data_IF_883833698778
#
_entry.id   IF_883833698778
#
_cell.length_a   1.000
_cell.length_b   1.000
_cell.length_c   1.000
_cell.angle_alpha   90.00
_cell.angle_beta   90.00
_cell.angle_gamma   90.00
#
_symmetry.space_group_name_H-M   'P 1'
#
loop_
_entity.id
_entity.type
_entity.pdbx_description
1 polymer ?
#
# COMPACT_ATOMS: atom_id res chain seq x y z
N UNK A 1 52.36 73.57 17.77
CA UNK A 1 51.49 74.34 17.79
C UNK A 1 50.01 73.29 17.00
N UNK A 2 49.10 73.19 17.43
CA UNK A 2 47.51 72.66 16.95
C UNK A 2 47.49 71.04 16.61
N UNK A 3 46.81 70.53 17.43
CA UNK A 3 45.39 70.39 17.40
C UNK A 3 44.96 68.74 16.69
N UNK A 4 44.98 68.24 18.13
CA UNK A 4 44.03 66.73 17.85
C UNK A 4 42.82 66.81 17.47
N UNK A 5 42.39 66.10 16.28
CA UNK A 5 40.76 65.91 16.82
C UNK A 5 40.64 64.48 16.86
N UNK A 6 40.04 64.36 18.32
CA UNK A 6 39.74 62.69 19.21
C UNK A 6 38.21 62.69 18.44
N UNK A 7 38.42 61.28 17.71
CA UNK A 7 37.20 60.41 17.30
C UNK A 7 36.79 59.87 18.30
N UNK A 8 35.91 60.18 19.12
CA UNK A 8 35.45 58.84 20.21
C UNK A 8 35.12 57.47 19.36
N UNK A 9 34.48 56.19 19.79
CA UNK A 9 34.02 55.43 18.88
C UNK A 9 32.48 55.09 20.02
N UNK A 10 31.65 55.26 18.90
CA UNK A 10 30.04 55.22 19.68
C UNK A 10 29.60 53.44 20.19
N UNK A 11 30.02 53.87 21.36
CA UNK A 11 29.08 53.01 21.84
C UNK A 11 27.54 52.77 22.19
N UNK A 12 27.69 51.50 21.27
CA UNK A 12 26.15 50.26 21.19
C UNK A 12 25.53 50.09 22.81
N UNK A 13 24.32 50.40 22.88
CA UNK A 13 23.64 50.04 24.38
C UNK A 13 23.29 48.49 23.47
N UNK A 14 23.70 47.91 24.93
CA UNK A 14 23.68 46.41 25.86
C UNK A 14 22.19 46.33 25.95
N UNK A 15 20.68 45.68 25.51
CA UNK A 15 19.69 45.51 25.39
C UNK A 15 20.21 44.52 26.27
N UNK A 16 19.33 44.96 27.86
CA UNK A 16 19.15 43.88 28.51
C UNK A 16 17.46 43.26 28.39
N UNK A 17 18.19 41.75 27.94
CA UNK A 17 17.32 40.53 27.87
C UNK A 17 16.67 40.36 29.08
N UNK A 18 15.58 40.89 29.58
CA UNK A 18 14.65 40.62 30.66
C UNK A 18 14.34 38.77 30.38
N UNK A 19 15.13 38.16 32.12
CA UNK A 19 14.83 37.01 31.98
C UNK A 19 13.18 36.69 32.04
N UNK A 20 12.59 35.97 30.82
CA UNK A 20 11.34 35.77 30.96
C UNK A 20 11.33 33.92 31.97
N UNK A 21 10.78 34.24 33.13
CA UNK A 21 10.60 32.87 33.74
C UNK A 21 10.06 31.81 33.08
N UNK A 22 10.95 30.79 33.14
CA UNK A 22 10.91 29.58 32.32
C UNK A 22 9.78 28.89 33.17
N UNK A 23 8.45 28.85 32.54
CA UNK A 23 7.57 27.87 32.74
C UNK A 23 8.06 26.51 32.22
N UNK A 24 8.73 25.84 33.08
CA UNK A 24 9.45 24.16 33.19
C UNK A 24 8.21 23.29 34.32
N UNK A 25 6.82 23.55 33.24
CA UNK A 25 5.61 23.02 34.22
C UNK A 25 5.05 22.90 32.63
N UNK A 26 4.77 21.54 31.81
CA UNK A 26 4.01 20.72 31.18
C UNK A 26 4.61 20.54 29.78
N UNK A 27 5.38 19.98 29.06
CA UNK A 27 6.11 18.88 28.51
C UNK A 27 6.25 17.44 28.63
N UNK A 28 6.60 16.53 29.54
CA UNK A 28 6.77 15.18 30.53
C UNK A 28 5.15 14.31 29.68
N UNK A 29 4.59 14.72 28.84
CA UNK A 29 3.41 13.94 28.79
C UNK A 29 3.02 13.15 27.24
N UNK A 30 3.97 13.31 26.81
CA UNK A 30 4.04 13.03 25.06
C UNK A 30 4.84 11.49 24.93
N UNK A 31 5.70 10.91 25.78
CA UNK A 31 6.60 10.10 25.92
C UNK A 31 6.19 8.54 26.36
N UNK A 32 4.84 8.81 27.22
CA UNK A 32 4.12 7.26 27.53
C UNK A 32 3.59 6.55 26.30
N UNK A 33 3.07 7.19 25.57
CA UNK A 33 1.96 6.91 24.47
C UNK A 33 2.91 5.84 22.98
N UNK A 34 3.72 5.91 22.89
CA UNK A 34 4.68 5.27 21.29
C UNK A 34 4.95 4.08 21.83
N UNK A 35 4.12 2.75 22.60
CA UNK A 35 4.29 1.62 22.92
C UNK A 35 4.08 0.97 20.73
N UNK A 36 4.83 -0.14 20.69
CA UNK A 36 4.93 -0.28 19.65
C UNK A 36 3.63 -0.80 19.12
N UNK A 37 3.11 -1.90 19.74
CA UNK A 37 1.72 -2.36 19.64
C UNK A 37 1.16 -1.24 19.00
N UNK A 38 0.68 0.09 19.86
CA UNK A 38 -0.30 1.07 19.51
C UNK A 38 0.21 1.60 18.59
N UNK A 39 1.38 1.88 18.12
CA UNK A 39 2.06 2.40 16.38
C UNK A 39 1.62 1.51 15.26
N UNK A 40 1.74 0.06 15.88
CA UNK A 40 0.88 -0.78 14.63
C UNK A 40 -0.17 -0.94 14.76
N UNK A 41 -1.13 -0.46 15.64
CA UNK A 41 -2.75 -0.51 15.94
C UNK A 41 -3.36 0.55 15.25
N UNK A 42 -2.41 1.24 15.17
CA UNK A 42 -2.77 2.73 14.25
C UNK A 42 -2.64 2.74 13.02
N UNK A 43 -1.62 2.33 12.89
CA UNK A 43 -1.19 1.81 11.41
C UNK A 43 -2.04 1.24 10.36
N UNK A 44 -2.67 0.03 11.16
CA UNK A 44 -2.97 -0.67 10.57
C UNK A 44 -4.85 -0.46 10.50
N UNK A 45 -5.33 0.22 11.51
CA UNK A 45 -6.41 1.49 11.19
C UNK A 45 -6.72 2.22 10.14
N UNK A 46 -5.78 3.33 10.50
CA UNK A 46 -5.24 3.75 9.39
C UNK A 46 -5.38 3.02 7.33
N UNK A 47 -4.92 2.60 7.64
CA UNK A 47 -4.35 1.55 6.23
C UNK A 47 -6.18 1.22 5.69
N UNK A 48 -6.54 0.46 7.17
CA UNK A 48 -7.95 -0.08 6.70
C UNK A 48 -8.96 1.07 6.32
N UNK A 49 -9.09 2.18 7.05
CA UNK A 49 -9.77 3.05 7.34
C UNK A 49 -9.33 3.70 5.69
N UNK A 50 -8.50 3.70 4.89
CA UNK A 50 -7.42 4.47 3.99
C UNK A 50 -8.56 3.70 2.86
N UNK A 51 -8.14 1.89 2.61
CA UNK A 51 -8.45 1.25 1.94
C UNK A 51 -10.10 1.49 1.60
N UNK A 52 -10.79 1.41 2.62
CA UNK A 52 -12.59 1.39 2.93
C UNK A 52 -12.88 2.55 2.24
N UNK A 53 -11.98 4.19 2.57
CA UNK A 53 -12.52 5.12 1.58
C UNK A 53 -12.66 5.04 0.27
N UNK A 54 -11.76 4.72 -0.22
CA UNK A 54 -11.50 4.50 -1.68
C UNK A 54 -12.30 3.61 -2.25
N UNK A 55 -13.20 2.30 -1.64
CA UNK A 55 -14.04 1.98 -2.73
C UNK A 55 -15.15 2.56 -3.49
N UNK A 56 -15.82 1.87 -4.15
CA UNK A 56 -16.26 2.31 -5.38
C UNK A 56 -17.60 1.86 -4.45
N UNK A 57 -19.01 2.72 -4.68
CA UNK A 57 -20.08 1.97 -3.83
C UNK A 57 -20.42 0.74 -4.62
N UNK A 58 -21.39 -0.14 -3.51
CA UNK A 58 -21.35 -1.34 -3.70
C UNK A 58 -22.52 -1.53 -4.57
N UNK A 59 -23.53 -0.73 -4.72
CA UNK A 59 -24.87 -0.16 -5.59
C UNK A 59 -24.20 -0.37 -7.40
N UNK A 60 -22.51 0.06 -7.41
CA UNK A 60 -22.64 -0.04 -8.97
C UNK A 60 -21.93 -1.05 -8.61
N UNK A 61 -21.01 -1.98 -7.94
CA UNK A 61 -20.55 -3.58 -8.02
C UNK A 61 -21.45 -4.02 -8.25
N UNK A 62 -22.88 -4.25 -8.23
CA UNK A 62 -23.99 -5.12 -8.26
C UNK A 62 -24.87 -4.45 -8.90
N UNK A 63 -24.74 -3.70 -10.05
CA UNK A 63 -25.55 -3.36 -11.15
C UNK A 63 -25.82 -4.36 -12.01
N UNK A 64 -26.90 -4.97 -11.82
CA UNK A 64 -27.15 -6.21 -12.79
C UNK A 64 -27.67 -5.56 -14.78
N UNK A 65 -27.97 -4.29 -14.74
CA UNK A 65 -27.67 -3.87 -15.83
C UNK A 65 -26.84 -3.78 -16.85
N UNK A 66 -25.61 -3.36 -15.73
CA UNK A 66 -24.33 -3.51 -16.28
C UNK A 66 -23.25 -4.88 -16.65
N UNK A 67 -24.27 -6.07 -16.48
CA UNK A 67 -23.75 -7.43 -16.90
C UNK A 67 -24.26 -8.27 -18.17
N UNK A 68 -23.34 -8.31 -19.14
CA UNK A 68 -23.27 -9.15 -20.18
C UNK A 68 -21.95 -9.98 -20.63
N UNK A 69 -22.54 -11.28 -21.22
CA UNK A 69 -21.86 -12.34 -21.75
C UNK A 69 -20.72 -11.48 -22.21
N UNK A 70 -19.78 -11.96 -22.29
CA UNK A 70 -18.50 -11.61 -23.29
C UNK A 70 -18.60 -12.65 -24.72
N UNK A 71 -17.86 -11.90 -25.91
CA UNK A 71 -18.37 -12.40 -26.96
C UNK A 71 -17.18 -13.47 -27.57
N UNK A 72 -15.94 -13.26 -26.59
CA UNK A 72 -14.84 -13.39 -26.63
C UNK A 72 -14.05 -14.13 -25.56
N UNK A 73 -12.70 -14.77 -25.54
CA UNK A 73 -11.88 -14.99 -24.16
C UNK A 73 -11.27 -13.52 -24.33
N UNK A 74 -10.89 -12.72 -25.29
CA UNK A 74 -10.09 -11.72 -25.36
C UNK A 74 -10.85 -10.48 -24.44
N UNK A 75 -11.52 -10.42 -24.87
CA UNK A 75 -12.97 -9.69 -24.36
C UNK A 75 -13.61 -9.74 -23.18
N UNK A 76 -13.47 -10.56 -22.72
CA UNK A 76 -13.45 -11.04 -20.93
C UNK A 76 -12.09 -10.64 -20.35
N UNK A 77 -11.09 -10.97 -20.70
CA UNK A 77 -9.40 -10.61 -20.18
C UNK A 77 -9.99 -9.02 -20.71
N UNK A 78 -10.13 -8.01 -21.75
CA UNK A 78 -9.76 -7.10 -21.94
C UNK A 78 -10.84 -6.29 -20.32
N UNK A 79 -12.19 -6.86 -20.43
CA UNK A 79 -13.10 -6.44 -19.28
C UNK A 79 -12.67 -6.70 -18.04
N UNK A 80 -12.10 -7.72 -17.69
CA UNK A 80 -11.59 -8.15 -16.59
C UNK A 80 -10.47 -6.88 -15.97
N UNK A 81 -9.25 -6.55 -17.00
CA UNK A 81 -8.38 -5.77 -16.28
C UNK A 81 -8.63 -4.05 -16.21
N UNK A 82 -10.02 -3.72 -16.64
CA UNK A 82 -10.83 -2.55 -17.01
C UNK A 82 -11.86 -2.68 -15.20
N UNK A 83 -12.61 -3.44 -15.00
CA UNK A 83 -13.09 -3.70 -13.81
C UNK A 83 -11.82 -3.94 -12.96
N UNK A 84 -10.81 -4.70 -13.20
CA UNK A 84 -9.74 -4.74 -11.69
C UNK A 84 -9.58 -3.43 -11.61
N UNK A 85 -8.97 -2.56 -12.20
CA UNK A 85 -8.28 -1.36 -12.48
C UNK A 85 -9.65 -0.01 -11.25
N UNK A 86 -11.00 -0.47 -11.73
CA UNK A 86 -11.90 0.54 -11.29
C UNK A 86 -12.48 0.09 -9.87
N UNK A 87 -12.53 -1.38 -9.53
CA UNK A 87 -13.13 -1.67 -8.38
C UNK A 87 -11.81 -2.63 -7.53
N UNK A 88 -10.29 -1.98 -7.66
CA UNK A 88 -10.08 -2.23 -7.17
C UNK A 88 -9.72 -3.16 -5.61
N UNK A 89 -9.88 -2.07 -4.74
CA UNK A 89 -10.64 -2.19 -3.56
C UNK A 89 -12.20 -2.72 -3.30
N UNK A 90 -12.85 -2.68 -3.96
CA UNK A 90 -14.06 -3.88 -3.68
C UNK A 90 -13.16 -5.06 -3.66
N UNK A 91 -13.13 -5.28 -4.84
CA UNK A 91 -12.22 -6.67 -5.35
C UNK A 91 -11.81 -7.64 -4.41
N UNK A 92 -10.38 -6.57 -3.66
CA UNK A 92 -9.47 -6.85 -2.28
C UNK A 92 -10.12 -7.09 -1.17
N UNK A 93 -11.36 -6.28 -0.73
CA UNK A 93 -12.29 -5.91 0.35
C UNK A 93 -13.40 -7.70 0.19
N UNK A 94 -13.54 -8.58 -1.42
CA UNK A 94 -14.53 -9.48 -1.46
C UNK A 94 -13.45 -10.68 -0.97
N UNK A 95 -12.47 -10.46 -1.54
CA UNK A 95 -11.28 -12.03 -1.44
C UNK A 95 -10.89 -11.44 -0.01
N UNK A 96 -10.60 -10.95 0.96
CA UNK A 96 -10.58 -10.43 2.25
C UNK A 96 -11.69 -11.50 3.28
N UNK A 97 -12.94 -11.34 2.38
CA UNK A 97 -14.18 -11.79 3.10
C UNK A 97 -14.21 -12.94 3.27
N UNK A 98 -13.98 -13.15 1.76
CA UNK A 98 -14.01 -14.96 1.49
C UNK A 98 -12.81 -15.45 2.63
N UNK A 99 -11.77 -15.01 2.59
CA UNK A 99 -10.64 -15.53 3.72
C UNK A 99 -10.92 -15.37 4.94
N UNK A 100 -11.51 -14.24 5.38
CA UNK A 100 -12.07 -14.41 6.53
C UNK A 100 -13.19 -15.06 6.70
N UNK A 101 -14.26 -15.34 6.14
CA UNK A 101 -15.53 -16.83 6.62
C UNK A 101 -14.70 -17.83 6.10
N UNK A 102 -13.85 -18.21 5.38
CA UNK A 102 -13.09 -19.78 5.93
C UNK A 102 -12.03 -19.71 6.77
N UNK A 103 -11.34 -18.52 6.96
CA UNK A 103 -10.76 -19.20 8.57
C UNK A 103 -12.14 -19.67 9.45
N UNK A 104 -12.75 -18.24 9.72
CA UNK A 104 -14.16 -18.51 10.80
C UNK A 104 -15.11 -19.60 11.13
N UNK A 105 -14.90 -20.27 9.66
CA UNK A 105 -15.80 -21.82 9.61
C UNK A 105 -14.65 -22.83 9.64
N UNK A 106 -13.38 -22.41 10.02
CA UNK A 106 -12.61 -23.35 10.51
C UNK A 106 -11.48 -23.06 11.00
N UNK A 107 -11.76 -23.48 12.30
CA UNK A 107 -11.46 -22.53 14.01
C UNK A 107 -10.37 -23.38 14.01
N UNK A 108 -9.86 -24.61 13.72
CA UNK A 108 -8.65 -25.17 14.05
C UNK A 108 -6.98 -24.36 13.37
N UNK A 109 -7.50 -23.97 12.02
CA UNK A 109 -6.49 -23.18 11.03
C UNK A 109 -6.95 -21.72 11.94
N UNK A 110 -7.99 -21.41 12.32
CA UNK A 110 -7.67 -19.88 12.71
C UNK A 110 -6.69 -19.88 14.08
N UNK A 111 -7.34 -20.67 14.85
CA UNK A 111 -6.29 -20.52 16.31
C UNK A 111 -4.73 -21.02 15.77
N UNK A 112 -4.65 -21.97 14.84
CA UNK A 112 -2.63 -21.62 14.52
C UNK A 112 -2.64 -20.61 14.08
N UNK A 113 -3.31 -20.05 12.54
CA UNK A 113 -2.64 -18.39 12.61
C UNK A 113 -2.66 -17.14 13.06
N UNK A 114 -3.75 -17.63 14.46
CA UNK A 114 -3.33 -16.34 15.06
C UNK A 114 -2.45 -16.51 16.32
N UNK A 115 -2.28 -17.88 16.30
CA UNK A 115 -1.27 -17.97 17.39
C UNK A 115 0.26 -18.20 16.47
N UNK A 116 0.73 -18.38 15.51
CA UNK A 116 1.54 -17.96 14.50
C UNK A 116 1.61 -16.48 14.34
N UNK A 117 0.67 -15.93 14.30
CA UNK A 117 0.61 -14.11 14.07
C UNK A 117 1.17 -13.60 15.43
N UNK A 118 0.89 -13.64 16.98
CA UNK A 118 1.16 -13.64 17.76
C UNK A 118 2.19 -13.68 18.09
N UNK A 119 3.25 -15.11 18.13
CA UNK A 119 4.18 -15.31 17.87
C UNK A 119 5.34 -14.47 17.49
N UNK A 120 5.02 -14.37 15.67
CA UNK A 120 5.58 -13.15 15.27
C UNK A 120 5.64 -11.32 15.31
N UNK A 121 4.98 -11.36 16.24
CA UNK A 121 4.23 -10.19 16.77
C UNK A 121 5.09 -9.62 17.70
N UNK A 122 5.28 -10.62 18.72
CA UNK A 122 5.68 -10.38 20.15
C UNK A 122 7.41 -11.12 20.31
N UNK A 123 7.50 -12.07 19.54
CA UNK A 123 8.85 -12.30 19.86
C UNK A 123 10.08 -11.84 18.50
N UNK A 124 8.97 -10.80 17.47
CA UNK A 124 10.22 -10.28 16.44
C UNK A 124 9.71 -8.77 16.11
N UNK A 125 8.64 -8.65 15.73
CA UNK A 125 8.12 -7.26 15.68
C UNK A 125 8.48 -6.11 16.80
N UNK A 126 7.40 -6.45 17.84
CA UNK A 126 7.31 -5.68 18.97
C UNK A 126 8.82 -5.95 19.53
N UNK A 127 9.51 -6.10 19.96
CA UNK A 127 10.49 -6.71 20.33
C UNK A 127 12.29 -5.50 19.86
N UNK A 128 12.62 -4.80 20.85
CA UNK A 128 13.57 -3.56 20.67
C UNK A 128 15.30 -4.86 20.52
N UNK A 129 15.72 -4.00 19.93
CA UNK A 129 17.40 -4.47 19.55
C UNK A 129 17.90 -4.48 21.08
N UNK A 130 17.47 -3.54 22.04
CA UNK A 130 17.54 -3.35 23.66
C UNK A 130 17.54 -4.76 24.45
N UNK A 131 16.79 -5.33 23.64
CA UNK A 131 15.57 -6.63 24.84
C UNK A 131 16.71 -7.30 25.01
N UNK A 132 16.82 -7.91 26.01
CA UNK A 132 17.68 -9.47 26.62
C UNK A 132 17.10 -10.29 25.61
N UNK A 133 17.93 -11.70 25.42
CA UNK A 133 18.12 -12.98 24.55
C UNK A 133 16.46 -13.23 25.25
N UNK A 134 15.80 -14.03 24.35
CA UNK A 134 14.45 -14.92 24.83
C UNK A 134 15.34 -15.78 25.78
N UNK A 135 14.72 -16.50 26.72
CA UNK A 135 15.04 -17.03 27.83
C UNK A 135 13.86 -18.46 27.18
N UNK A 136 14.04 -19.32 27.02
CA UNK A 136 12.85 -20.40 27.06
C UNK A 136 13.94 -21.90 27.45
N UNK A 137 12.98 -22.67 27.99
CA UNK A 137 13.65 -23.56 28.83
C UNK A 137 14.79 -23.64 28.82
N UNK A 138 15.72 -22.77 29.91
CA UNK A 138 16.87 -22.52 30.06
C UNK A 138 17.66 -22.22 28.54
N UNK A 139 17.54 -21.91 27.69
CA UNK A 139 18.56 -22.05 26.67
C UNK A 139 18.28 -20.36 26.41
N UNK A 140 18.86 -19.56 25.63
CA UNK A 140 18.82 -18.13 25.45
C UNK A 140 19.07 -18.34 23.68
N UNK A 141 17.79 -17.99 23.48
CA UNK A 141 17.68 -17.90 22.18
C UNK A 141 18.13 -16.65 21.84
N UNK A 142 19.31 -16.40 20.39
CA UNK A 142 19.42 -14.78 19.93
C UNK A 142 18.68 -15.11 18.89
N UNK A 143 18.41 -13.46 18.24
CA UNK A 143 17.27 -12.66 17.22
C UNK A 143 17.57 -13.74 15.93
N UNK A 144 18.58 -14.03 15.45
CA UNK A 144 18.81 -14.87 14.46
C UNK A 144 18.06 -16.19 14.60
N UNK A 145 18.17 -16.86 15.70
CA UNK A 145 17.52 -18.49 16.11
C UNK A 145 16.13 -17.89 16.62
N UNK A 146 15.32 -17.22 16.98
CA UNK A 146 14.12 -16.97 17.08
C UNK A 146 13.94 -16.36 15.41
N UNK A 147 14.40 -16.10 14.91
CA UNK A 147 13.69 -15.66 13.35
C UNK A 147 13.84 -16.98 13.11
N UNK A 148 14.55 -17.94 12.56
CA UNK A 148 14.64 -19.00 12.09
C UNK A 148 13.70 -20.14 12.46
N UNK A 149 13.73 -19.83 13.81
CA UNK A 149 12.41 -20.77 14.07
C UNK A 149 11.05 -20.31 13.99
N UNK A 150 10.72 -19.24 13.88
CA UNK A 150 9.63 -18.38 13.39
C UNK A 150 9.48 -18.71 12.21
N UNK A 151 10.76 -18.86 10.73
CA UNK A 151 10.28 -19.24 9.94
C UNK A 151 9.57 -20.49 9.39
N UNK A 152 10.81 -21.48 10.10
CA UNK A 152 10.29 -22.75 10.43
C UNK A 152 9.13 -23.41 10.91
N UNK A 153 8.65 -22.36 11.90
CA UNK A 153 7.32 -22.57 12.31
C UNK A 153 6.18 -22.47 11.18
N UNK A 154 6.19 -21.11 10.26
CA UNK A 154 5.74 -20.74 9.70
C UNK A 154 4.95 -22.21 8.73
N UNK A 155 6.58 -22.51 7.89
CA UNK A 155 6.48 -23.30 7.24
C UNK A 155 5.67 -24.52 7.55
N UNK A 156 6.02 -25.25 8.33
CA UNK A 156 5.71 -26.32 9.42
C UNK A 156 3.86 -26.30 9.24
N UNK A 157 3.75 -25.36 9.45
CA UNK A 157 2.34 -24.36 10.22
C UNK A 157 1.64 -24.95 8.78
N UNK A 158 1.88 -24.42 7.76
CA UNK A 158 1.45 -24.02 6.05
C UNK A 158 1.24 -25.61 5.70
N UNK A 159 2.40 -26.48 5.32
CA UNK A 159 2.58 -27.52 4.85
C UNK A 159 2.12 -29.12 5.81
N UNK A 160 2.69 -29.11 7.01
CA UNK A 160 1.86 -30.01 7.61
C UNK A 160 0.55 -29.91 8.45
N UNK A 161 -0.02 -29.21 7.98
CA UNK A 161 -1.62 -28.54 8.68
C UNK A 161 -2.45 -28.35 7.61
N UNK A 162 -3.97 -28.59 8.02
CA UNK A 162 -4.93 -27.76 6.58
C UNK A 162 -5.18 -26.42 6.53
N UNK A 163 -4.25 -25.66 7.73
CA UNK A 163 -4.09 -24.19 7.70
C UNK A 163 -3.38 -23.79 5.79
N UNK A 164 -2.48 -24.21 5.37
CA UNK A 164 -2.59 -24.27 3.61
C UNK A 164 -3.37 -24.59 2.81
N UNK A 165 -4.02 -25.66 2.68
CA UNK A 165 -5.00 -26.09 2.17
C UNK A 165 -6.40 -24.87 2.42
N UNK A 166 -6.76 -24.86 3.46
CA UNK A 166 -7.84 -23.59 3.62
C UNK A 166 -7.33 -21.72 3.08
N UNK A 167 -6.16 -22.06 3.35
CA UNK A 167 -5.87 -20.26 2.42
C UNK A 167 -6.00 -20.36 1.31
N UNK A 168 -5.62 -21.47 0.08
CA UNK A 168 -5.16 -21.34 -0.78
C UNK A 168 -6.60 -21.57 -1.68
N UNK A 169 -7.60 -22.33 -0.90
CA UNK A 169 -8.90 -22.58 -1.10
C UNK A 169 -9.54 -21.55 -1.38
N UNK A 170 -9.39 -20.47 -0.04
CA UNK A 170 -10.21 -19.40 -0.16
C UNK A 170 -9.50 -18.21 -0.69
N UNK A 171 -8.60 -18.10 -1.59
CA UNK A 171 -7.99 -17.44 -2.29
C UNK A 171 -8.34 -17.97 -3.37
N UNK A 172 -8.60 -19.08 -3.94
CA UNK A 172 -9.02 -19.38 -5.61
C UNK A 172 -10.40 -19.29 -5.60
N UNK A 173 -11.07 -19.78 -4.33
CA UNK A 173 -12.47 -19.02 -4.62
C UNK A 173 -12.86 -17.38 -4.27
N UNK A 174 -12.12 -16.64 -3.75
CA UNK A 174 -12.05 -14.82 -3.59
C UNK A 174 -11.96 -14.84 -5.28
N UNK A 175 -10.53 -14.90 -5.39
CA UNK A 175 -10.32 -15.02 -7.12
C UNK A 175 -11.30 -15.17 -8.22
N UNK A 176 -11.97 -16.32 -7.84
CA UNK A 176 -12.49 -17.01 -9.00
C UNK A 176 -14.25 -16.07 -9.01
N UNK A 177 -14.06 -15.55 -7.71
CA UNK A 177 -15.69 -14.67 -7.74
C UNK A 177 -15.36 -13.33 -8.72
N UNK A 178 -14.25 -12.62 -8.21
CA UNK A 178 -13.77 -11.30 -8.47
C UNK A 178 -13.61 -11.63 -10.22
N UNK A 179 -12.95 -12.60 -10.56
CA UNK A 179 -12.61 -12.61 -11.83
C UNK A 179 -14.10 -13.07 -12.99
N UNK A 180 -14.72 -13.56 -12.33
CA UNK A 180 -16.28 -13.84 -12.91
C UNK A 180 -17.20 -12.54 -13.02
N UNK A 181 -17.20 -11.84 -11.51
CA UNK A 181 -17.62 -10.68 -11.35
C UNK A 181 -16.66 -9.91 -12.65
N UNK A 182 -15.65 -9.30 -13.10
CA UNK A 182 -15.01 -8.50 -13.61
C UNK A 182 -14.87 -8.78 -15.48
N UNK A 183 -15.01 -10.53 -15.76
CA UNK A 183 -15.16 -10.96 -17.04
C UNK A 183 -16.90 -10.50 -17.42
N UNK A 184 -17.68 -10.57 -16.83
CA UNK A 184 -18.67 -10.53 -17.34
C UNK A 184 -20.13 -9.38 -16.96
N UNK A 185 -18.75 -8.35 -16.15
CA UNK A 185 -19.20 -7.06 -16.15
C UNK A 185 -18.91 -5.93 -17.54
N UNK A 186 -19.86 -5.36 -18.20
CA UNK A 186 -19.20 -3.97 -19.04
C UNK A 186 -18.68 -3.18 -18.96
N UNK A 187 -17.40 -2.75 -18.63
CA UNK A 187 -16.90 -1.64 -18.20
C UNK A 187 -17.96 -0.04 -18.93
N UNK A 188 -18.25 1.10 -18.56
CA UNK A 188 -18.65 1.80 -19.18
C UNK A 188 -17.56 2.48 -20.35
N UNK A 189 -16.17 2.08 -20.15
CA UNK A 189 -15.66 2.67 -21.19
C UNK A 189 -15.43 2.26 -22.41
N UNK A 190 -15.83 1.14 -22.41
CA UNK A 190 -15.90 0.07 -23.69
C UNK A 190 -16.66 0.95 -24.78
N UNK A 191 -18.08 1.92 -24.43
CA UNK A 191 -18.25 2.37 -25.16
C UNK A 191 -18.17 3.63 -26.11
N UNK A 192 -16.44 3.72 -24.78
CA UNK A 192 -15.87 5.04 -25.81
C UNK A 192 -15.07 5.19 -26.50
N UNK A 193 -14.37 3.74 -25.94
CA UNK A 193 -13.31 3.08 -27.22
C UNK A 193 -13.54 3.06 -28.69
N UNK A 194 -15.13 2.10 -29.03
CA UNK A 194 -15.75 2.10 -30.07
C UNK A 194 -16.45 3.46 -31.02
N UNK A 195 -16.14 4.63 -30.18
CA UNK A 195 -16.36 5.63 -31.23
C UNK A 195 -15.33 6.27 -31.22
N UNK A 196 -14.46 6.05 -31.02
CA UNK A 196 -13.08 6.59 -31.50
C UNK A 196 -12.80 5.62 -33.15
N UNK A 197 -12.26 6.23 -34.45
CA UNK A 197 -12.34 5.90 -35.40
C UNK A 197 -10.96 5.03 -35.50
N UNK A 198 -10.75 3.62 -35.69
CA UNK A 198 -9.92 2.83 -35.26
C UNK A 198 -8.89 3.76 -36.60
N UNK A 199 -7.94 4.33 -36.38
CA UNK A 199 -6.84 4.75 -37.35
C UNK A 199 -5.85 5.32 -36.42
N UNK A 200 -5.73 4.15 -35.63
CA UNK A 200 -3.96 4.87 -35.04
C UNK A 200 -3.59 3.46 -34.59
N UNK A 201 -2.68 2.88 -35.18
CA UNK A 201 -1.45 2.19 -34.37
C UNK A 201 -0.97 2.39 -33.43
N UNK A 202 -0.64 1.77 -32.49
CA UNK A 202 -0.40 1.36 -31.29
C UNK A 202 1.13 2.45 -31.24
N UNK A 203 0.88 3.02 -29.75
CA UNK A 203 1.71 4.20 -30.00
C UNK A 203 3.31 3.16 -29.62
N UNK A 204 3.64 1.77 -29.47
CA UNK A 204 4.74 1.13 -29.56
C UNK A 204 5.56 1.45 -30.89
N UNK A 205 4.60 1.11 -31.75
CA UNK A 205 5.06 0.90 -32.97
C UNK A 205 5.42 2.28 -34.12
N UNK A 206 5.06 3.18 -33.24
CA UNK A 206 4.96 4.59 -33.65
C UNK A 206 6.75 5.00 -33.06
N UNK A 207 6.86 4.64 -31.61
CA UNK A 207 8.21 5.00 -31.09
C UNK A 207 9.16 3.98 -31.80
N UNK A 208 8.54 2.74 -32.64
CA UNK A 208 9.59 1.58 -33.03
C UNK A 208 10.19 2.07 -34.63
N UNK A 209 9.22 3.35 -35.05
CA UNK A 209 9.57 3.83 -36.46
C UNK A 209 9.76 5.41 -36.16
N UNK A 210 9.53 5.92 -35.01
CA UNK A 210 10.02 7.48 -34.85
C UNK A 210 11.22 8.24 -34.67
N UNK A 211 12.22 6.78 -35.28
CA UNK A 211 13.67 7.50 -35.07
C UNK A 211 14.07 7.70 -36.71
N UNK A 212 13.68 7.57 -37.71
CA UNK A 212 13.97 7.93 -39.19
C UNK A 212 13.49 9.10 -39.77
N UNK A 213 11.81 9.65 -39.41
CA UNK A 213 11.40 10.87 -40.19
C UNK A 213 11.62 12.19 -39.68
N UNK A 214 12.61 12.64 -38.95
CA UNK A 214 12.30 13.62 -37.84
C UNK A 214 13.80 14.33 -38.82
N UNK A 215 14.17 13.87 -39.94
CA UNK A 215 15.34 14.53 -40.74
C UNK A 215 14.51 15.08 -42.04
N UNK A 216 13.68 15.05 -42.73
CA UNK A 216 13.08 15.78 -43.80
C UNK A 216 12.18 16.93 -43.76
N UNK A 217 11.41 17.82 -42.77
CA UNK A 217 11.04 18.91 -42.63
C UNK A 217 12.07 20.09 -42.42
N UNK A 218 12.54 20.62 -43.15
CA UNK A 218 13.42 21.81 -43.82
C UNK A 218 11.95 23.02 -44.03
N UNK A 219 11.44 24.08 -43.26
CA UNK A 219 10.46 24.88 -44.06
C UNK A 219 11.38 26.00 -44.97
N UNK A 220 10.62 25.61 -46.50
CA UNK A 220 10.95 26.80 -47.41
C UNK A 220 10.43 27.97 -46.86
N UNK A 221 11.63 29.05 -46.48
CA UNK A 221 11.34 30.32 -46.84
C UNK A 221 10.82 30.71 -47.98
N UNK A 222 9.29 30.98 -48.79
CA UNK A 222 9.04 31.98 -50.07
C UNK A 222 9.20 33.53 -49.86
N UNK A 223 10.50 34.01 -50.21
CA UNK A 223 10.71 35.22 -50.79
C UNK A 223 9.58 35.87 -51.41
N UNK A 224 9.01 36.72 -50.57
CA UNK A 224 7.97 38.08 -51.28
C UNK A 224 8.32 39.08 -51.59
N UNK A 225 8.76 39.28 -53.30
CA UNK A 225 9.11 40.68 -54.11
C UNK A 225 7.93 41.39 -54.10
#
# INVERSE_FOLDING_TARGET
MAAGANSSPAILPISTAAAQPHNAAGNHQLSSDNSPVRVFLTAVSDNIRFGLANRRPWSEVVDRAAFSKPESISEATLRLRKNYNHFRTNYLTIVTAVLAISLLTNPFSLFLLSGLLAAWLFLYVFRQASDPPIDCFGRQFSDRETLLFLIVSTVGVIFLTSVGSVIVSALMMGVGVVSLHGAFRTPEDLFIDEQQPQGGVPGFLTLLNGGAAAASQQPTMHARV
#
